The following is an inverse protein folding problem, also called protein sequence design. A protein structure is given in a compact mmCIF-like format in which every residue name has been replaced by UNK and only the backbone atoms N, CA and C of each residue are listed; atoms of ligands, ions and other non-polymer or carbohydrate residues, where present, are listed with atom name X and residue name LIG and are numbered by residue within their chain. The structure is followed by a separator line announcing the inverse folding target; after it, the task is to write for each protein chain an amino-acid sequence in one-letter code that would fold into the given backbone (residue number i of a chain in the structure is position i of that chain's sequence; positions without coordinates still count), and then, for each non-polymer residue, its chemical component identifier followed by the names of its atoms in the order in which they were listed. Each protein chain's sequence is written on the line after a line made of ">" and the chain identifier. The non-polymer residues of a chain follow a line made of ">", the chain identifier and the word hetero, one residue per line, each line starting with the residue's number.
data_IF_639943371993
#
_entry.id   IF_639943371993
#
_cell.length_a   1.000
_cell.length_b   1.000
_cell.length_c   1.000
_cell.angle_alpha   90.00
_cell.angle_beta   90.00
_cell.angle_gamma   90.00
#
_symmetry.space_group_name_H-M   'P 1'
#
loop_
_entity.id
_entity.type
_entity.pdbx_description
1 polymer ?
#
# COMPACT_ATOMS: atom_id res chain seq x y z
N UNK A 1 20.58 -8.14 -9.53
CA UNK A 1 19.02 -8.03 -10.08
C UNK A 1 18.24 -7.11 -9.97
N UNK A 2 17.19 -7.01 -10.74
CA UNK A 2 16.69 -5.50 -10.94
C UNK A 2 16.45 -4.17 -9.83
N UNK A 3 15.79 -5.14 -8.82
CA UNK A 3 15.54 -4.60 -6.99
C UNK A 3 16.54 -3.74 -6.78
N UNK A 4 18.32 -4.36 -6.98
CA UNK A 4 19.34 -3.51 -6.36
C UNK A 4 19.77 -2.60 -7.87
N UNK A 5 19.35 -3.04 -8.98
CA UNK A 5 19.71 -2.15 -10.00
C UNK A 5 18.47 -0.79 -9.99
N UNK A 6 17.15 -1.21 -9.52
CA UNK A 6 16.51 0.31 -9.26
C UNK A 6 17.03 0.89 -8.46
N UNK A 7 17.05 -0.03 -7.04
CA UNK A 7 17.50 1.08 -5.70
C UNK A 7 18.77 2.24 -6.22
N UNK A 8 19.86 1.42 -6.56
CA UNK A 8 20.98 2.23 -6.90
C UNK A 8 20.77 3.11 -7.31
N UNK A 9 20.32 3.32 -9.02
CA UNK A 9 19.95 4.29 -9.92
C UNK A 9 19.16 5.24 -9.63
N UNK A 10 17.99 4.97 -8.61
CA UNK A 10 17.10 6.08 -8.06
C UNK A 10 17.59 6.45 -7.36
N UNK A 11 18.74 6.06 -5.97
CA UNK A 11 19.38 6.36 -5.12
C UNK A 11 20.61 8.04 -5.93
N UNK A 12 21.28 7.25 -6.84
CA UNK A 12 22.04 8.34 -7.54
C UNK A 12 21.49 9.34 -8.22
N UNK A 13 20.11 9.09 -8.63
CA UNK A 13 18.77 10.18 -9.10
C UNK A 13 18.70 11.70 -8.25
N UNK A 14 18.01 10.97 -7.13
CA UNK A 14 17.32 11.41 -6.22
C UNK A 14 17.37 12.01 -4.78
N UNK A 15 18.91 11.51 -4.26
CA UNK A 15 19.42 11.32 -2.77
C UNK A 15 18.55 11.04 -2.07
N UNK A 16 17.74 10.06 -2.27
CA UNK A 16 16.81 9.59 -1.55
C UNK A 16 17.68 7.72 -0.71
N UNK A 17 17.74 7.49 0.36
CA UNK A 17 17.99 6.57 0.77
C UNK A 17 17.97 5.21 -0.02
N UNK A 18 18.83 4.63 0.07
CA UNK A 18 18.49 2.64 -0.54
C UNK A 18 18.10 2.38 -0.81
N UNK A 19 17.48 2.31 0.76
CA UNK A 19 16.44 1.59 1.84
C UNK A 19 15.13 1.72 1.27
N UNK A 20 14.98 3.21 1.10
CA UNK A 20 13.20 3.46 0.87
C UNK A 20 13.16 3.01 -0.49
N UNK A 21 14.25 3.21 -2.07
CA UNK A 21 14.15 2.94 -3.45
C UNK A 21 14.10 1.22 -3.23
N UNK A 22 14.76 0.53 -2.28
CA UNK A 22 14.12 -1.04 -2.51
C UNK A 22 13.01 -1.39 -1.64
N UNK A 23 12.55 -0.18 -0.82
CA UNK A 23 11.03 -1.12 -0.44
C UNK A 23 10.20 -0.69 -1.95
N UNK A 24 10.16 0.38 -2.53
CA UNK A 24 9.48 0.78 -3.23
C UNK A 24 9.69 -0.66 -5.04
N UNK A 25 11.19 -0.66 -4.75
CA UNK A 25 11.25 -1.88 -6.15
C UNK A 25 10.26 -2.94 -5.50
N UNK A 26 10.33 -3.45 -4.43
CA UNK A 26 9.92 -4.47 -3.88
C UNK A 26 7.93 -4.25 -3.64
N UNK A 27 7.65 -3.83 -3.70
CA UNK A 27 6.40 -3.22 -3.65
C UNK A 27 5.93 -2.49 -4.99
N UNK A 28 6.36 -2.03 -6.30
CA UNK A 28 5.89 -2.54 -7.53
C UNK A 28 6.33 -3.66 -8.24
N UNK A 29 7.43 -4.53 -7.97
CA UNK A 29 7.07 -5.63 -8.13
C UNK A 29 5.83 -6.80 -7.65
N UNK A 30 5.97 -6.38 -6.63
CA UNK A 30 4.41 -7.26 -6.13
C UNK A 30 3.63 -6.31 -6.68
N UNK A 31 2.97 -5.56 -6.70
CA UNK A 31 1.86 -4.74 -7.33
C UNK A 31 2.06 -5.40 -9.24
N UNK A 32 2.75 -5.46 -9.42
CA UNK A 32 3.16 -6.03 -10.96
C UNK A 32 2.68 -7.51 -10.92
N UNK A 33 2.66 -8.59 -10.01
CA UNK A 33 2.43 -10.04 -10.00
C UNK A 33 0.77 -9.80 -10.56
N UNK A 34 0.33 -8.78 -9.95
CA UNK A 34 -1.54 -8.35 -10.03
C UNK A 34 -1.94 -9.96 -9.38
N UNK A 35 -1.36 -10.54 -8.17
CA UNK A 35 -1.97 -11.49 -7.60
C UNK A 35 -1.90 -13.14 -8.18
N UNK A 36 -1.00 -13.02 -9.21
CA UNK A 36 -0.82 -14.12 -9.87
C UNK A 36 -0.13 -15.24 -9.26
N UNK A 37 1.11 -14.85 -8.27
CA UNK A 37 2.05 -15.96 -7.11
C UNK A 37 1.41 -15.86 -6.04
N UNK A 38 1.35 -16.95 -5.86
CA UNK A 38 0.93 -17.91 -4.58
C UNK A 38 2.11 -18.77 -4.30
N UNK A 39 2.30 -18.64 -2.86
CA UNK A 39 3.33 -19.21 -2.03
C UNK A 39 2.70 -20.35 -0.93
N UNK A 40 2.54 -21.86 -1.58
CA UNK A 40 2.08 -22.76 -0.39
C UNK A 40 3.13 -23.01 0.47
N UNK A 41 2.58 -22.59 1.99
CA UNK A 41 3.29 -22.54 3.02
C UNK A 41 2.65 -23.90 3.73
N UNK A 42 3.27 -24.31 4.81
CA UNK A 42 2.55 -25.69 5.74
C UNK A 42 1.37 -24.82 6.41
N UNK A 43 1.13 -23.40 6.63
CA UNK A 43 0.22 -22.54 7.56
C UNK A 43 -0.53 -22.46 6.10
N UNK A 44 -0.35 -22.19 5.31
CA UNK A 44 -1.47 -21.42 4.31
C UNK A 44 -0.81 -21.08 3.41
N UNK A 45 -1.68 -20.64 2.32
CA UNK A 45 -1.45 -19.79 0.79
C UNK A 45 -1.05 -18.52 1.71
N UNK A 46 0.60 -17.88 0.89
CA UNK A 46 0.86 -16.66 1.02
C UNK A 46 0.88 -15.80 -0.74
N UNK A 47 0.62 -14.41 -0.10
CA UNK A 47 0.59 -13.69 -1.66
C UNK A 47 1.70 -12.76 -1.54
N UNK A 48 2.26 -12.44 -2.22
CA UNK A 48 3.18 -11.27 -2.22
C UNK A 48 2.51 -9.77 -2.11
N UNK A 49 1.65 -9.40 -1.82
CA UNK A 49 1.18 -8.56 -1.37
C UNK A 49 2.17 -7.76 -0.26
N UNK A 50 2.16 -6.19 -0.21
CA UNK A 50 3.00 -5.75 0.94
C UNK A 50 2.33 -4.49 1.53
N UNK A 51 2.40 -4.07 2.43
CA UNK A 51 2.18 -2.88 3.09
C UNK A 51 3.67 -2.10 3.54
N UNK A 52 4.17 -1.03 3.11
CA UNK A 52 5.16 -0.34 3.33
C UNK A 52 4.69 0.76 3.37
N UNK A 53 5.61 1.79 4.59
CA UNK A 53 6.09 2.73 4.63
C UNK A 53 7.49 3.75 4.77
N UNK A 54 7.84 4.74 4.15
CA UNK A 54 8.85 5.84 4.07
C UNK A 54 9.02 6.36 5.07
N UNK A 55 9.34 6.38 6.43
CA UNK A 55 9.55 7.22 7.56
C UNK A 55 10.52 7.69 7.43
N UNK A 56 10.81 8.84 7.45
CA UNK A 56 11.91 10.27 7.44
C UNK A 56 11.79 11.53 7.27
N UNK A 57 12.57 12.03 8.41
CA UNK A 57 12.12 13.88 8.05
C UNK A 57 12.00 14.18 6.65
N UNK A 58 11.09 15.31 6.38
CA UNK A 58 10.99 15.99 5.82
C UNK A 58 12.10 17.06 4.94
N UNK A 59 11.97 16.85 3.85
CA UNK A 59 13.15 17.67 2.91
C UNK A 59 14.81 16.69 3.38
N UNK A 60 14.97 16.12 3.99
CA UNK A 60 15.82 15.72 4.60
C UNK A 60 15.99 13.99 3.39
N UNK A 61 15.15 13.34 3.11
CA UNK A 61 15.18 11.72 2.86
C UNK A 61 14.22 11.72 1.48
N UNK A 62 13.95 12.65 0.76
CA UNK A 62 13.39 13.00 -0.75
C UNK A 62 12.24 12.15 -0.69
N UNK A 63 11.38 11.60 -0.12
CA UNK A 63 10.67 10.46 0.26
C UNK A 63 9.97 10.65 -0.90
N UNK A 64 9.07 12.25 -1.23
CA UNK A 64 8.01 12.04 -2.43
C UNK A 64 8.46 12.38 -3.59
N UNK A 65 9.81 12.31 -4.13
CA UNK A 65 10.84 12.35 -4.83
C UNK A 65 10.74 10.99 -5.44
N UNK A 66 11.15 10.12 -4.37
CA UNK A 66 11.69 8.53 -4.66
C UNK A 66 10.01 7.84 -5.01
N UNK A 67 8.86 8.64 -3.95
CA UNK A 67 7.28 7.65 -4.71
C UNK A 67 7.52 8.14 -6.29
N UNK A 68 7.92 9.35 -6.33
CA UNK A 68 7.02 9.92 -7.67
C UNK A 68 8.23 9.11 -8.95
N UNK A 69 9.39 8.65 -8.54
CA UNK A 69 10.07 7.78 -9.63
C UNK A 69 9.47 6.56 -9.19
N UNK A 70 9.11 5.80 -8.35
CA UNK A 70 7.88 4.38 -8.44
C UNK A 70 7.11 4.31 -9.40
N UNK A 71 6.29 5.93 -9.09
CA UNK A 71 4.81 6.23 -9.69
C UNK A 71 5.46 5.78 -11.60
N UNK A 72 6.69 6.97 -12.19
CA UNK A 72 6.83 7.02 -12.98
C UNK A 72 7.51 5.12 -14.03
N UNK A 73 8.19 4.79 -13.30
CA UNK A 73 8.53 3.01 -13.60
C UNK A 73 7.62 2.90 -13.91
N UNK A 74 6.15 2.77 -13.08
CA UNK A 74 5.10 2.22 -13.32
C UNK A 74 4.16 2.94 -14.49
N UNK A 75 4.45 3.53 -14.87
CA UNK A 75 3.71 4.23 -16.18
C UNK A 75 4.66 4.40 -17.47
N UNK A 76 6.05 4.29 -17.48
CA UNK A 76 6.91 3.34 -18.46
C UNK A 76 6.71 1.86 -18.84
N UNK A 77 6.09 1.11 -17.85
CA UNK A 77 6.28 -0.05 -17.71
C UNK A 77 4.67 -0.38 -17.92
N UNK A 78 3.74 0.29 -18.60
CA UNK A 78 2.68 0.66 -18.91
C UNK A 78 1.42 -0.33 -17.32
N UNK A 79 1.82 -0.04 -16.27
CA UNK A 79 1.18 -0.11 -15.39
C UNK A 79 0.91 0.68 -14.64
N UNK A 80 0.73 1.92 -15.20
CA UNK A 80 -0.02 2.98 -14.51
C UNK A 80 -1.87 2.44 -13.78
N UNK A 81 -2.43 1.83 -14.20
CA UNK A 81 -3.62 1.80 -14.24
C UNK A 81 -3.62 0.82 -13.51
N UNK A 82 -2.71 0.18 -12.59
CA UNK A 82 -2.52 -0.60 -11.22
C UNK A 82 -2.91 0.49 -9.81
N UNK A 83 -2.53 1.62 -10.45
CA UNK A 83 -2.42 2.59 -9.06
C UNK A 83 -4.13 2.92 -8.51
N UNK A 84 -4.49 2.28 -7.72
CA UNK A 84 -5.53 2.81 -6.92
C UNK A 84 -5.95 3.84 -6.70
N UNK A 85 -7.18 4.30 -7.31
CA UNK A 85 -7.18 6.13 -6.38
C UNK A 85 -6.78 6.10 -4.82
N UNK A 86 -6.27 7.31 -4.57
CA UNK A 86 -6.72 7.68 -2.86
C UNK A 86 -7.95 7.99 -2.20
N UNK A 87 -8.99 7.13 -2.82
CA UNK A 87 -10.22 7.54 -2.09
C UNK A 87 -10.49 8.18 -0.87
N UNK A 88 -9.53 8.36 0.30
CA UNK A 88 -9.63 8.53 1.69
C UNK A 88 -11.00 7.94 2.24
N UNK A 89 -11.73 7.39 1.70
CA UNK A 89 -12.70 6.40 2.14
C UNK A 89 -12.66 4.86 2.33
N UNK A 90 -13.25 4.02 3.18
CA UNK A 90 -13.48 2.75 3.21
C UNK A 90 -14.37 2.07 1.58
N UNK A 91 -15.34 3.30 1.30
CA UNK A 91 -16.52 2.70 0.54
C UNK A 91 -15.91 3.18 -0.91
N UNK A 92 -15.01 4.11 -0.91
CA UNK A 92 -14.47 4.77 -2.38
C UNK A 92 -13.45 3.36 -3.10
N UNK A 93 -12.40 3.21 -1.80
CA UNK A 93 -11.96 2.02 -1.78
C UNK A 93 -12.01 0.40 -2.39
N UNK A 94 -13.49 0.01 -1.55
CA UNK A 94 -14.03 -1.13 -2.10
C UNK A 94 -14.77 -1.08 -3.24
N UNK A 95 -15.52 0.14 -3.85
CA UNK A 95 -15.86 0.07 -4.80
C UNK A 95 -14.65 0.27 -6.23
N UNK A 96 -13.18 0.78 -5.71
CA UNK A 96 -12.44 0.87 -6.83
C UNK A 96 -12.01 -0.68 -7.36
N UNK A 97 -11.85 -1.53 -6.09
CA UNK A 97 -11.61 -2.82 -5.77
C UNK A 97 -12.45 -3.72 -6.86
N UNK A 98 -13.84 -3.18 -6.51
CA UNK A 98 -14.93 -3.92 -7.36
C UNK A 98 -15.07 -4.58 -8.30
N UNK A 99 -14.18 -3.14 -9.08
CA UNK A 99 -13.78 -2.89 -10.55
C UNK A 99 -12.87 -3.59 -10.87
N UNK A 100 -11.77 -3.74 -9.77
CA UNK A 100 -10.59 -4.21 -10.12
C UNK A 100 -10.09 -4.82 -9.24
N UNK A 101 -9.85 -6.49 -8.31
CA UNK A 101 -9.60 -6.89 -7.64
C UNK A 101 -8.23 -6.80 -6.91
N UNK A 102 -7.18 -5.96 -7.72
CA UNK A 102 -5.61 -5.86 -7.29
C UNK A 102 -5.48 -4.77 -7.57
N UNK A 103 -4.39 -3.80 -6.98
CA UNK A 103 -3.74 -2.65 -7.48
C UNK A 103 -2.63 -2.34 -6.24
N UNK A 104 -2.05 -1.06 -6.22
CA UNK A 104 -1.06 0.09 -5.67
C UNK A 104 -2.13 1.11 -5.18
N UNK A 105 -2.22 1.07 -3.96
CA UNK A 105 -1.90 2.32 -2.72
C UNK A 105 -0.97 3.00 -2.39
N UNK A 106 -1.02 4.06 -3.29
CA UNK A 106 -0.23 5.69 -2.91
C UNK A 106 -1.03 6.70 -2.06
N UNK A 107 -0.10 6.52 -1.00
CA UNK A 107 -0.46 7.64 0.01
C UNK A 107 0.23 8.98 0.51
N UNK A 108 0.89 9.82 0.34
CA UNK A 108 1.94 10.79 0.76
C UNK A 108 1.62 11.13 2.70
N UNK A 109 0.69 10.91 3.71
CA UNK A 109 0.68 10.79 4.82
C UNK A 109 -0.24 9.67 5.23
N UNK A 110 0.48 8.47 5.16
CA UNK A 110 0.36 7.13 5.54
C UNK A 110 -0.24 7.13 7.19
N UNK A 111 0.03 7.77 8.20
CA UNK A 111 -0.06 7.97 9.63
C UNK A 111 -1.72 8.46 9.58
N UNK A 112 -2.37 8.75 8.97
CA UNK A 112 -3.98 9.27 8.65
C UNK A 112 -4.54 7.58 8.13
N UNK A 113 -3.87 6.53 8.28
CA UNK A 113 -4.99 5.38 8.19
C UNK A 113 -4.56 4.64 9.76
N UNK A 114 -3.46 5.55 10.48
CA UNK A 114 -3.32 4.41 11.70
C UNK A 114 -4.49 5.77 12.44
N UNK A 115 -4.34 6.72 11.95
CA UNK A 115 -5.37 7.77 12.71
C UNK A 115 -7.43 7.63 12.13
N UNK A 116 -7.31 6.63 11.63
CA UNK A 116 -8.46 6.56 10.67
C UNK A 116 -9.85 6.16 11.57
N UNK A 117 -9.26 5.55 12.92
CA UNK A 117 -10.69 5.22 13.53
C UNK A 117 -11.00 6.66 14.58
N UNK A 118 -10.20 7.57 14.46
CA UNK A 118 -10.25 8.84 15.40
C UNK A 118 -11.43 10.00 13.97
N UNK A 119 -11.23 9.70 13.14
CA UNK A 119 -11.87 10.23 11.62
C UNK A 119 -12.95 9.30 10.96
N UNK A 120 -14.51 10.25 11.39
CA UNK A 120 -15.57 9.77 11.58
C UNK A 120 -15.76 9.25 10.05
N UNK A 121 -15.03 9.91 8.75
CA UNK A 121 -15.59 9.07 7.24
C UNK A 121 -14.45 8.13 7.18
N UNK A 122 -13.49 7.77 7.82
CA UNK A 122 -12.45 6.78 7.81
C UNK A 122 -12.75 5.44 8.83
N UNK A 123 -13.83 5.34 9.43
CA UNK A 123 -14.15 4.32 10.52
C UNK A 123 -14.06 2.97 9.44
N UNK A 124 -13.53 1.81 10.39
CA UNK A 124 -13.50 0.89 9.52
C UNK A 124 -12.37 0.78 8.37
N UNK A 125 -11.82 1.65 7.92
CA UNK A 125 -10.82 1.59 7.08
C UNK A 125 -9.66 0.66 7.56
N UNK A 126 -9.59 0.45 8.57
CA UNK A 126 -8.31 -0.14 9.37
C UNK A 126 -8.56 -2.07 8.62
N UNK A 127 -9.72 -1.65 9.54
CA UNK A 127 -10.30 -3.45 9.36
C UNK A 127 -10.21 -3.95 8.21
N UNK A 128 -10.87 -3.21 7.06
CA UNK A 128 -10.88 -3.42 5.76
C UNK A 128 -9.75 -3.85 5.19
N UNK A 129 -8.72 -3.10 5.19
CA UNK A 129 -7.31 -2.97 4.79
C UNK A 129 -6.60 -4.34 5.14
N UNK A 130 -6.97 -5.09 6.55
CA UNK A 130 -5.91 -5.77 6.98
C UNK A 130 -7.09 -7.34 6.68
N UNK A 131 -8.01 -7.18 6.23
CA UNK A 131 -9.03 -8.09 5.71
C UNK A 131 -8.76 -8.35 4.38
N UNK A 132 -8.32 -7.31 3.29
CA UNK A 132 -7.64 -7.17 2.22
C UNK A 132 -6.40 -7.43 2.26
N UNK A 133 -5.43 -7.32 3.13
CA UNK A 133 -4.15 -8.00 3.49
C UNK A 133 -3.99 -9.36 3.03
N UNK A 134 -5.45 -10.44 4.07
CA UNK A 134 -5.36 -11.31 3.79
C UNK A 134 -5.56 -12.61 2.50
N UNK A 135 -6.58 -11.67 1.30
CA UNK A 135 -6.44 -11.97 0.27
C UNK A 135 -7.66 -13.08 0.54
N UNK A 136 -8.31 -13.14 1.12
CA UNK A 136 -9.76 -14.59 0.71
C UNK A 136 -10.87 -13.48 0.11
N UNK A 137 -11.63 -14.20 0.29
CA UNK A 137 -13.44 -13.53 -0.68
C UNK A 137 -13.36 -12.52 0.34
N UNK A 138 -13.35 -10.79 0.16
CA UNK A 138 -13.71 -9.85 0.84
C UNK A 138 -15.41 -9.75 0.72
N UNK A 139 -15.85 -9.40 1.65
CA UNK A 139 -17.73 -9.37 1.27
C UNK A 139 -17.64 -8.17 2.31
N UNK A 140 -19.02 -7.06 1.52
CA UNK A 140 -19.39 -5.65 2.68
C UNK A 140 -19.94 -5.30 1.55
N UNK A 141 -21.26 -4.77 2.41
CA UNK A 141 -22.62 -4.14 1.70
C UNK A 141 -22.26 -2.44 1.61
N UNK A 142 -22.81 -1.72 0.88
CA UNK A 142 -22.78 -0.50 0.12
C UNK A 142 -23.66 0.19 -0.08
N UNK A 143 -23.96 1.20 0.95
CA UNK A 143 -25.37 1.83 -0.12
C UNK A 143 -26.64 0.62 -0.31
N UNK A 144 -26.35 -0.06 0.08
CA UNK A 144 -27.77 -1.49 0.08
C UNK A 144 -27.21 -2.02 -0.74
N UNK A 145 -26.28 -2.24 -1.60
CA UNK A 145 -25.69 -3.24 -2.68
C UNK A 145 -24.70 -3.82 -1.66
N UNK A 146 -24.37 -5.63 -2.04
CA UNK A 146 -23.52 -6.54 -1.52
C UNK A 146 -22.78 -6.40 -2.25
N UNK A 147 -21.36 -6.08 -2.14
CA UNK A 147 -20.03 -6.56 -3.60
C UNK A 147 -19.69 -7.09 -2.65
N UNK A 148 -19.08 -8.29 -3.34
CA UNK A 148 -17.81 -9.20 -3.28
C UNK A 148 -16.83 -9.22 -3.81
N UNK A 149 -15.57 -9.03 -3.47
CA UNK A 149 -14.67 -9.11 -3.94
C UNK A 149 -13.45 -10.31 -4.36
N UNK A 150 -13.46 -11.23 -5.09
CA UNK A 150 -12.58 -12.72 -4.91
C UNK A 150 -10.93 -12.46 -4.76
N UNK A 151 -10.47 -12.42 -3.89
CA UNK A 151 -8.82 -12.62 -3.87
C UNK A 151 -8.77 -11.11 -3.83
N UNK A 152 -8.99 -10.51 -3.75
CA UNK A 152 -8.30 -9.20 -3.84
C UNK A 152 -6.81 -9.46 -3.25
N UNK A 153 -5.79 -8.33 -4.17
CA UNK A 153 -4.87 -8.18 -3.77
C UNK A 153 -4.31 -7.21 -4.20
N UNK A 154 -4.11 -6.38 -3.01
CA UNK A 154 -3.83 -4.58 -2.70
C UNK A 154 -2.63 -4.95 -1.99
N UNK A 155 -1.51 -4.00 -2.57
CA UNK A 155 0.12 -3.34 -1.90
C UNK A 155 -0.51 -1.88 -1.58
N UNK A 156 0.23 -1.23 -0.52
CA UNK A 156 0.77 0.07 0.08
C UNK A 156 1.96 1.12 0.02
N UNK A 157 1.66 1.81 -0.36
CA UNK A 157 3.08 2.68 -0.61
C UNK A 157 3.12 3.50 0.26
N UNK A 158 3.34 4.22 1.41
CA UNK A 158 2.87 5.16 2.46
C UNK A 158 4.42 5.97 2.90
N UNK A 159 3.74 7.24 2.90
CA UNK A 159 5.22 7.74 3.22
C UNK A 159 4.62 9.12 4.49
N UNK A 160 5.61 9.13 5.18
CA UNK A 160 5.11 10.13 6.61
C UNK A 160 6.36 10.46 7.13
N UNK A 161 6.08 11.29 8.41
CA UNK A 161 7.48 11.34 9.05
C UNK A 161 7.22 10.91 10.43
N UNK A 162 8.80 10.82 11.15
CA UNK A 162 8.62 9.86 12.37
C UNK A 162 7.71 10.51 13.20
N UNK A 163 7.43 11.89 13.58
CA UNK A 163 6.88 12.71 14.07
C UNK A 163 4.83 12.43 14.23
N UNK A 164 4.88 12.29 13.18
CA UNK A 164 3.72 12.05 12.41
C UNK A 164 3.08 10.46 13.10
N UNK A 165 3.73 9.80 12.40
CA UNK A 165 4.00 8.13 12.46
C UNK A 165 3.76 8.32 14.07
N UNK A 166 4.78 8.26 15.32
CA UNK A 166 4.48 8.03 16.31
C UNK A 166 3.03 9.08 16.99
N UNK A 167 2.82 10.17 16.80
CA UNK A 167 1.68 10.32 16.99
C UNK A 167 0.08 9.74 16.66
N UNK A 168 0.07 8.70 15.36
CA UNK A 168 -0.60 8.56 15.06
C UNK A 168 -1.02 6.61 15.95
N UNK A 169 0.24 6.32 15.80
CA UNK A 169 -0.18 4.93 16.05
C UNK A 169 0.01 4.30 17.77
N UNK A 170 -0.86 4.06 18.13
CA UNK A 170 -1.92 3.69 19.48
C UNK A 170 -1.22 2.23 19.96
N UNK A 171 -0.95 1.92 21.41
CA UNK A 171 -0.12 0.38 21.57
C UNK A 171 -1.38 -0.56 20.83
N UNK A 172 -2.68 -0.16 20.03
CA UNK A 172 -3.74 -1.23 19.96
C UNK A 172 -3.57 -1.22 18.61
N UNK A 173 -2.77 -0.73 17.69
CA UNK A 173 -1.95 -1.33 16.44
C UNK A 173 -1.11 -2.42 16.64
N UNK A 174 -0.53 -2.38 17.17
CA UNK A 174 0.55 -3.06 18.12
C UNK A 174 -0.26 -4.45 17.85
N UNK A 175 -0.87 -5.12 18.84
CA UNK A 175 -1.73 -5.84 19.31
C UNK A 175 -3.00 -6.50 18.32
N UNK A 176 -3.46 -5.47 17.43
CA UNK A 176 -4.47 -5.67 16.42
C UNK A 176 -4.20 -6.08 15.32
N UNK A 177 -2.88 -6.60 15.21
CA UNK A 177 -2.49 -6.79 13.88
C UNK A 177 -1.94 -6.06 12.74
N UNK A 178 -2.37 -4.88 12.87
CA UNK A 178 -2.30 -3.52 11.84
C UNK A 178 -1.03 -3.15 11.47
#
# INVERSE_FOLDING_TARGET
>A
GWLATYADTISAMTSSPRSFNLLIALLLGATAIKGKAVLHMSFGPVRPNLYGALIGKSTVYHKSTAVAKGQEVLAAAQLDGLQLPDTGTSEGLIAALAERSHGLIVRDEVARLFASDRIKYMQGYKQDLTALFDGGTFRKRLSGTDLTIASPYVSILGATTPARFYDAVGDRDWDDGF
#
